data_IF_945908541551
#
_entry.id   IF_945908541551
#
_cell.length_a   1.000
_cell.length_b   1.000
_cell.length_c   1.000
_cell.angle_alpha   90.00
_cell.angle_beta   90.00
_cell.angle_gamma   90.00
#
_symmetry.space_group_name_H-M   'P 1'
#
loop_
_entity.id
_entity.type
_entity.pdbx_description
1 polymer ?
#
# COMPACT_ATOMS: atom_id res chain seq x y z
N UNK A 1 -16.63 8.54 24.60
CA UNK A 1 -16.48 7.60 25.68
C UNK A 1 -15.12 6.76 25.55
N UNK A 2 -14.24 6.95 27.50
CA UNK A 2 -13.03 6.59 27.39
C UNK A 2 -12.56 4.96 26.95
N UNK A 3 -13.56 4.25 27.35
CA UNK A 3 -13.51 2.96 27.73
C UNK A 3 -13.56 2.53 25.84
N UNK A 4 -14.36 3.25 24.82
CA UNK A 4 -14.67 2.67 23.25
C UNK A 4 -13.28 3.28 23.30
N UNK A 5 -12.96 4.52 23.66
CA UNK A 5 -11.27 4.98 22.39
C UNK A 5 -10.27 3.80 23.09
N UNK A 6 -10.31 3.25 24.23
CA UNK A 6 -9.03 2.87 24.44
C UNK A 6 -9.46 1.49 23.79
N UNK A 7 -10.20 0.61 23.73
CA UNK A 7 -10.39 -0.59 23.18
C UNK A 7 -10.54 -0.84 21.64
N UNK A 8 -10.60 0.61 20.82
CA UNK A 8 -10.29 0.29 19.50
C UNK A 8 -8.97 0.60 19.26
N UNK A 9 -8.21 1.73 20.32
CA UNK A 9 -6.71 1.59 19.82
C UNK A 9 -6.00 0.33 20.16
N UNK A 10 -6.53 -0.42 21.56
CA UNK A 10 -5.67 -1.55 21.76
C UNK A 10 -5.88 -2.66 20.16
N UNK A 11 -6.71 -2.77 19.63
CA UNK A 11 -7.43 -3.24 18.91
C UNK A 11 -6.67 -3.02 18.16
N UNK A 12 -6.75 -2.09 17.12
CA UNK A 12 -6.11 -1.11 16.10
C UNK A 12 -4.69 -1.80 16.35
N UNK A 13 -4.37 -1.32 17.56
CA UNK A 13 -2.61 -1.98 17.47
C UNK A 13 -2.35 -3.29 17.24
N UNK A 14 -2.96 -4.37 17.61
CA UNK A 14 -2.88 -5.67 17.30
C UNK A 14 -2.79 -5.83 16.05
N UNK A 15 -3.98 -5.48 15.76
CA UNK A 15 -4.25 -5.61 13.69
C UNK A 15 -3.03 -5.36 13.49
N UNK A 16 -2.42 -3.56 13.10
CA UNK A 16 -1.41 -3.22 12.79
C UNK A 16 -0.40 -3.77 12.87
N UNK A 17 0.33 -4.54 14.59
CA UNK A 17 1.13 -5.27 14.16
C UNK A 17 1.47 -6.46 13.75
N UNK A 18 0.55 -7.04 13.67
CA UNK A 18 0.42 -8.18 13.19
C UNK A 18 0.46 -7.98 11.49
N UNK A 19 0.20 -6.97 10.74
CA UNK A 19 0.10 -6.81 9.12
C UNK A 19 1.61 -5.85 8.78
N UNK A 20 1.93 -5.27 10.17
CA UNK A 20 3.12 -5.33 9.94
C UNK A 20 4.27 -5.99 9.79
N UNK A 21 3.92 -6.71 10.51
CA UNK A 21 5.26 -7.96 10.87
C UNK A 21 4.94 -9.19 8.99
N UNK A 22 3.47 -9.69 9.13
CA UNK A 22 3.57 -10.29 7.60
C UNK A 22 4.10 -9.64 6.74
N UNK A 23 3.65 -8.27 6.50
CA UNK A 23 3.90 -7.32 5.52
C UNK A 23 5.47 -7.44 5.32
N UNK A 24 6.53 -7.28 6.18
CA UNK A 24 7.67 -7.24 6.68
C UNK A 24 8.65 -9.15 6.38
N UNK A 25 7.47 -9.81 6.51
CA UNK A 25 7.74 -11.08 6.11
C UNK A 25 8.21 -11.09 5.05
N UNK A 26 6.82 -10.79 3.98
CA UNK A 26 6.54 -10.70 2.42
C UNK A 26 7.79 -10.21 1.81
N UNK A 27 8.28 -9.35 2.13
CA UNK A 27 9.46 -8.49 2.11
C UNK A 27 11.03 -9.22 2.06
N UNK A 28 10.80 -9.77 3.37
CA UNK A 28 12.35 -10.63 3.48
C UNK A 28 13.59 -10.90 2.56
N UNK A 29 13.25 -10.87 1.46
CA UNK A 29 14.13 -11.55 0.52
C UNK A 29 14.27 -10.04 -0.71
N UNK A 30 13.67 -9.11 -0.57
CA UNK A 30 14.11 -8.13 -1.18
C UNK A 30 14.53 -7.30 -0.24
N UNK A 31 15.33 -6.04 -0.88
CA UNK A 31 16.05 -4.90 -0.25
C UNK A 31 14.89 -3.79 -0.22
N UNK A 32 14.23 -3.99 0.55
CA UNK A 32 12.86 -2.92 0.01
C UNK A 32 11.97 -2.85 1.44
N UNK A 33 11.91 -1.64 1.95
CA UNK A 33 11.39 -1.28 3.18
C UNK A 33 9.48 -1.35 2.53
N UNK A 34 8.80 -1.63 3.77
CA UNK A 34 7.26 -1.67 3.60
C UNK A 34 6.68 -0.36 3.27
N UNK A 35 7.58 1.03 3.53
CA UNK A 35 6.83 2.04 2.59
C UNK A 35 7.24 2.04 1.45
N UNK A 36 8.68 1.73 1.24
CA UNK A 36 9.10 1.87 -0.30
C UNK A 36 8.62 1.15 -1.11
N UNK A 37 7.69 -0.32 -0.59
CA UNK A 37 7.04 -1.07 -1.44
C UNK A 37 5.95 -0.89 -1.85
N UNK A 38 5.19 0.21 -0.65
CA UNK A 38 4.09 0.76 -0.75
C UNK A 38 3.72 1.95 -1.72
N UNK A 39 5.09 2.55 -1.75
CA UNK A 39 4.93 3.56 -2.74
C UNK A 39 5.26 3.12 -4.51
N UNK A 40 6.15 2.32 -3.90
CA UNK A 40 6.20 1.32 -5.24
C UNK A 40 5.16 0.92 -6.51
N UNK A 41 4.07 0.04 -5.04
CA UNK A 41 3.09 -0.51 -5.73
C UNK A 41 1.62 0.25 -6.01
N UNK A 42 2.06 1.73 -5.35
CA UNK A 42 0.82 3.00 -5.78
C UNK A 42 0.91 3.48 -7.40
N UNK A 43 2.74 3.76 -7.01
CA UNK A 43 2.60 4.36 -8.89
C UNK A 43 2.57 3.07 -9.66
N UNK A 44 2.73 1.86 -9.51
CA UNK A 44 2.69 0.39 -10.37
C UNK A 44 0.74 0.44 -10.89
N UNK A 45 -0.20 0.81 -9.51
CA UNK A 45 -1.39 1.24 -9.61
C UNK A 45 -1.81 2.23 -10.54
N UNK A 46 -1.40 3.61 -10.51
CA UNK A 46 -1.61 4.85 -11.44
C UNK A 46 -0.85 4.91 -12.45
N UNK A 47 0.14 4.11 -12.74
CA UNK A 47 1.07 4.51 -13.93
C UNK A 47 2.14 5.73 -13.72
N UNK A 48 1.70 6.88 -12.87
CA UNK A 48 2.04 7.45 -12.18
C UNK A 48 1.61 8.29 -11.02
N UNK A 49 2.59 8.90 -9.96
CA UNK A 49 1.94 9.70 -8.84
C UNK A 49 2.81 11.06 -8.38
N UNK A 50 2.33 11.77 -7.55
CA UNK A 50 2.72 12.97 -7.19
C UNK A 50 3.83 12.55 -5.66
N UNK A 51 4.58 13.82 -5.37
CA UNK A 51 4.64 13.50 -3.84
C UNK A 51 3.72 13.60 -2.71
N UNK A 52 2.78 14.49 -3.61
CA UNK A 52 1.98 14.67 -2.34
C UNK A 52 0.79 13.36 -2.63
N UNK A 53 0.20 12.81 -3.78
CA UNK A 53 -0.18 11.66 -3.78
C UNK A 53 0.30 10.38 -3.06
N UNK A 54 2.03 10.22 -2.63
CA UNK A 54 2.27 9.52 -1.77
C UNK A 54 2.41 9.52 -0.55
N UNK A 55 2.55 10.78 -0.17
CA UNK A 55 2.12 11.50 1.41
C UNK A 55 0.84 11.14 1.61
N UNK A 56 -0.05 11.37 0.65
CA UNK A 56 -1.56 10.86 1.08
C UNK A 56 -1.83 9.36 1.35
N UNK A 57 -1.77 8.53 0.50
CA UNK A 57 -1.91 7.29 0.73
C UNK A 57 -0.73 6.67 1.17
N UNK A 58 0.76 6.99 1.41
CA UNK A 58 1.30 6.79 2.49
C UNK A 58 1.02 6.56 4.19
N UNK A 59 0.15 7.43 4.02
CA UNK A 59 -0.20 8.49 5.54
C UNK A 59 1.30 8.72 6.16
N UNK A 60 1.90 9.75 5.53
CA UNK A 60 3.50 10.14 5.85
C UNK A 60 3.30 11.85 5.18
N UNK A 61 4.61 12.42 6.31
CA UNK A 61 4.61 13.24 5.93
C UNK A 61 5.23 13.86 4.33
N UNK A 62 5.11 14.65 3.38
CA UNK A 62 5.43 15.03 2.34
C UNK A 62 6.85 14.81 2.49
N UNK A 63 7.96 15.51 3.04
CA UNK A 63 9.25 15.38 3.75
C UNK A 63 9.66 13.80 3.48
N UNK A 64 8.96 13.29 4.31
CA UNK A 64 9.25 11.51 4.36
C UNK A 64 8.88 10.81 3.07
N UNK A 65 8.02 11.41 2.31
CA UNK A 65 7.61 10.94 0.86
C UNK A 65 8.74 11.56 0.57
N UNK A 66 9.57 12.51 -0.49
CA UNK A 66 9.84 13.43 -0.53
C UNK A 66 11.71 12.25 -0.44
N UNK A 67 11.92 12.15 0.83
CA UNK A 67 13.53 10.94 1.26
C UNK A 67 12.69 9.55 0.19
N UNK A 68 12.06 9.06 0.61
CA UNK A 68 12.16 7.71 0.04
C UNK A 68 11.65 7.75 -1.45
N UNK A 69 11.22 9.11 -1.86
CA UNK A 69 11.33 8.84 -3.71
C UNK A 69 12.82 8.82 -3.95
N UNK A 70 13.39 9.68 -3.01
CA UNK A 70 14.70 10.41 -3.73
C UNK A 70 15.64 9.08 -3.63
N UNK A 71 15.43 8.08 -2.71
CA UNK A 71 16.33 7.12 -2.17
C UNK A 71 15.99 6.21 -3.22
N UNK A 72 14.82 5.58 -3.27
CA UNK A 72 14.37 4.59 -4.72
C UNK A 72 14.84 5.18 -6.01
N UNK A 73 15.21 6.49 -6.40
CA UNK A 73 15.25 7.19 -8.09
C UNK A 73 17.05 6.72 -7.70
N UNK A 74 17.68 6.83 -6.55
CA UNK A 74 19.22 6.64 -7.02
C UNK A 74 19.04 5.15 -6.66
N UNK A 75 18.55 4.12 -6.14
CA UNK A 75 18.15 2.53 -7.39
C UNK A 75 17.57 2.29 -8.28
N UNK A 76 17.38 3.15 -8.96
CA UNK A 76 17.09 3.44 -10.59
C UNK A 76 16.12 2.83 -10.29
N UNK A 77 14.50 2.69 -9.61
CA UNK A 77 13.24 2.20 -9.39
C UNK A 77 12.57 2.75 -10.39
N UNK A 78 12.75 4.17 -9.19
CA UNK A 78 11.69 5.19 -10.33
C UNK A 78 12.58 6.38 -10.71
N UNK A 79 11.64 7.27 -11.44
CA UNK A 79 12.35 8.43 -11.82
C UNK A 79 11.31 9.93 -11.95
N UNK A 80 11.67 10.76 -11.44
CA UNK A 80 11.03 11.86 -11.22
C UNK A 80 11.23 12.82 -12.60
N UNK A 81 9.58 13.02 -13.53
CA UNK A 81 9.98 13.64 -14.75
C UNK A 81 9.04 15.04 -14.10
N UNK A 82 9.17 16.05 -14.94
CA UNK A 82 8.35 17.44 -14.77
C UNK A 82 7.12 17.06 -15.75
N UNK A 83 6.13 18.08 -15.78
CA UNK A 83 4.98 17.57 -16.31
C UNK A 83 5.21 18.56 -17.93
N UNK A 84 5.69 18.29 -18.86
CA UNK A 84 5.52 19.06 -20.22
C UNK A 84 4.57 20.32 -20.58
N UNK A 85 3.27 20.08 -19.22
CA UNK A 85 2.37 20.82 -19.72
C UNK A 85 2.20 22.60 -18.79
N UNK A 86 3.09 21.63 -17.51
CA UNK A 86 2.51 22.28 -16.05
C UNK A 86 4.52 22.18 -15.18
N UNK A 87 5.61 23.06 -15.98
CA UNK A 87 6.37 22.49 -15.39
C UNK A 87 6.86 23.02 -13.58
N UNK A 88 5.63 23.44 -13.16
CA UNK A 88 5.50 22.98 -11.81
C UNK A 88 5.62 21.76 -10.85
N UNK A 89 4.42 20.77 -11.87
CA UNK A 89 4.35 19.80 -11.72
C UNK A 89 5.33 18.49 -11.94
N UNK A 90 5.96 17.45 -10.78
CA UNK A 90 6.90 16.45 -11.11
C UNK A 90 5.64 15.35 -10.72
N UNK A 91 6.22 14.66 -11.89
CA UNK A 91 5.17 13.31 -11.39
C UNK A 91 6.53 12.28 -11.42
N UNK A 92 6.12 11.09 -10.62
CA UNK A 92 7.10 9.87 -10.30
C UNK A 92 6.59 8.66 -11.16
N UNK A 93 7.28 8.20 -12.04
CA UNK A 93 7.07 6.97 -12.71
C UNK A 93 7.87 5.48 -12.40
N UNK A 94 7.62 4.25 -12.58
CA UNK A 94 8.24 3.78 -12.38
C UNK A 94 9.58 3.53 -13.35
N UNK A 95 10.59 2.76 -13.51
CA UNK A 95 11.79 2.48 -14.51
C UNK A 95 11.18 0.94 -14.67
N UNK A 96 11.40 0.59 -15.93
CA UNK A 96 11.33 -0.91 -15.67
C UNK A 96 11.65 -1.86 -14.99
N UNK A 97 13.25 -1.87 -14.65
CA UNK A 97 13.48 -2.25 -13.15
C UNK A 97 12.76 -1.86 -11.58
N UNK A 98 12.21 -0.94 -11.60
CA UNK A 98 11.01 -0.94 -10.98
C UNK A 98 9.86 -1.75 -10.98
N UNK A 99 9.33 -1.84 -11.92
CA UNK A 99 8.23 -2.56 -12.24
C UNK A 99 8.44 -4.22 -12.30
N UNK A 100 9.36 -4.68 -12.79
CA UNK A 100 10.09 -6.18 -12.45
C UNK A 100 10.44 -6.49 -11.32
N UNK A 101 10.72 -5.45 -10.38
CA UNK A 101 10.48 -5.49 -8.81
C UNK A 101 9.60 -5.58 -8.37
N UNK A 102 8.52 -4.92 -8.58
CA UNK A 102 7.13 -5.00 -8.13
C UNK A 102 6.39 -6.39 -8.50
N UNK A 103 7.02 -6.92 -9.55
CA UNK A 103 6.22 -8.13 -9.85
C UNK A 103 7.22 -9.33 -9.54
N UNK A 104 7.90 -9.17 -9.21
CA UNK A 104 9.40 -10.29 -8.31
C UNK A 104 8.37 -10.65 -6.73
N UNK A 105 8.35 -9.17 -6.37
CA UNK A 105 8.29 -9.05 -5.33
C UNK A 105 6.93 -9.56 -5.00
N UNK A 106 5.68 -9.26 -5.88
CA UNK A 106 4.41 -10.12 -5.71
C UNK A 106 4.20 -11.48 -6.14
N UNK A 107 5.22 -12.23 -6.66
CA UNK A 107 5.21 -13.48 -6.95
C UNK A 107 5.98 -14.54 -6.02
N UNK A 108 6.87 -13.44 -4.92
CA UNK A 108 7.35 -14.10 -3.82
C UNK A 108 5.95 -14.38 -2.79
N UNK A 109 5.34 -14.02 -2.68
CA UNK A 109 4.14 -14.18 -1.65
C UNK A 109 3.92 -15.21 -1.25
N UNK A 110 4.17 -15.69 -0.04
CA UNK A 110 3.79 -16.76 0.33
C UNK A 110 2.18 -16.91 1.77
N UNK A 111 1.32 -17.35 1.45
CA UNK A 111 0.21 -17.51 1.48
C UNK A 111 0.31 -17.87 3.10
N UNK A 112 0.77 -19.11 3.34
CA UNK A 112 1.30 -19.95 5.04
C UNK A 112 1.67 -19.21 5.53
N UNK A 113 2.44 -17.61 5.30
CA UNK A 113 3.45 -17.01 6.30
C UNK A 113 2.62 -15.90 7.15
N UNK A 114 1.48 -15.94 6.11
CA UNK A 114 0.77 -14.70 6.50
C UNK A 114 -0.30 -14.75 7.54
N UNK A 115 -0.52 -14.54 8.65
CA UNK A 115 -1.18 -14.66 9.88
C UNK A 115 -2.55 -13.87 9.71
N UNK A 116 -2.24 -12.90 9.57
CA UNK A 116 -4.07 -12.35 9.22
C UNK A 116 -4.76 -12.68 8.11
N UNK A 117 -4.19 -13.11 7.05
CA UNK A 117 -5.33 -13.99 6.45
C UNK A 117 -5.48 -15.47 6.55
N UNK A 118 -4.40 -16.36 7.11
CA UNK A 118 -4.91 -17.46 7.81
C UNK A 118 -5.03 -17.51 8.93
N UNK A 119 -5.64 -16.62 10.01
CA UNK A 119 -6.93 -16.11 10.70
C UNK A 119 -8.33 -15.72 9.59
N UNK A 120 -8.30 -14.88 8.65
CA UNK A 120 -9.22 -14.89 7.75
C UNK A 120 -9.85 -15.92 7.39
N UNK A 121 -9.06 -17.10 6.85
CA UNK A 121 -9.58 -18.06 6.33
C UNK A 121 -10.58 -19.04 7.06
N UNK A 122 -9.89 -19.03 8.02
CA UNK A 122 -10.24 -19.46 9.35
C UNK A 122 -11.77 -19.31 9.60
N UNK A 123 -11.96 -17.61 9.85
CA UNK A 123 -13.25 -17.31 9.83
C UNK A 123 -14.36 -17.45 8.44
N UNK A 124 -13.32 -17.29 7.28
CA UNK A 124 -14.50 -17.72 6.08
C UNK A 124 -14.95 -19.04 6.44
N UNK A 125 -14.32 -20.11 6.48
CA UNK A 125 -14.86 -21.02 6.84
C UNK A 125 -15.76 -21.64 7.89
N UNK A 126 -16.22 -21.00 8.89
CA UNK A 126 -17.13 -20.54 9.76
C UNK A 126 -18.12 -19.61 8.92
N UNK A 127 -18.04 -18.47 8.13
CA UNK A 127 -19.10 -17.56 8.04
C UNK A 127 -19.05 -17.06 6.91
N UNK A 128 -18.56 -17.91 5.72
CA UNK A 128 -18.51 -18.37 3.99
C UNK A 128 -18.65 -16.70 3.63
N UNK A 129 -17.68 -16.11 4.02
CA UNK A 129 -16.79 -15.01 3.49
C UNK A 129 -15.58 -14.30 4.41
N UNK A 130 -14.72 -13.54 3.80
CA UNK A 130 -13.51 -13.01 4.49
C UNK A 130 -14.22 -12.01 5.35
N UNK A 131 -13.68 -11.71 6.76
CA UNK A 131 -13.80 -10.44 7.60
C UNK A 131 -14.06 -9.23 6.68
N UNK A 132 -15.01 -8.59 6.61
CA UNK A 132 -15.26 -7.26 5.74
C UNK A 132 -14.64 -5.89 7.06
N UNK A 133 -14.97 -4.98 6.45
CA UNK A 133 -13.86 -4.06 7.23
C UNK A 133 -14.75 -2.67 6.69
N UNK A 134 -15.66 -2.75 6.84
CA UNK A 134 -17.32 -1.99 6.96
C UNK A 134 -17.06 -0.42 7.50
N UNK A 135 -17.08 -0.89 9.19
CA UNK A 135 -17.42 0.31 10.10
C UNK A 135 -15.74 0.53 9.81
N UNK A 136 -14.07 0.49 9.49
CA UNK A 136 -13.37 0.61 9.16
C UNK A 136 -13.05 1.98 7.68
N UNK A 137 -13.78 1.67 7.09
CA UNK A 137 -13.75 2.05 6.10
C UNK A 137 -14.73 3.43 5.85
N UNK A 138 -16.00 3.50 7.36
CA UNK A 138 -16.25 4.19 7.22
C UNK A 138 -15.85 5.54 8.21
N UNK A 139 -14.97 5.02 9.25
CA UNK A 139 -14.15 5.92 9.90
C UNK A 139 -12.79 6.28 9.44
N UNK A 140 -12.63 6.05 8.59
CA UNK A 140 -11.35 6.10 7.68
C UNK A 140 -11.78 7.19 6.61
N UNK A 141 -13.11 7.13 5.91
CA UNK A 141 -13.70 7.90 5.10
C UNK A 141 -13.96 9.49 5.90
N UNK A 142 -13.95 9.20 7.05
CA UNK A 142 -14.32 10.62 7.60
C UNK A 142 -12.78 11.24 8.21
N UNK A 143 -11.84 10.15 8.10
CA UNK A 143 -10.82 10.95 9.01
C UNK A 143 -9.79 11.43 8.01
N UNK A 144 -9.72 10.64 6.83
CA UNK A 144 -8.77 10.71 5.62
C UNK A 144 -9.84 11.39 4.26
N UNK A 145 -10.74 11.77 4.42
CA UNK A 145 -12.32 12.11 3.29
C UNK A 145 -12.43 10.64 2.53
N UNK A 146 -13.89 11.24 1.54
CA UNK A 146 -14.52 10.15 0.90
C UNK A 146 -13.31 9.35 -0.11
N UNK A 147 -12.94 10.51 -1.02
CA UNK A 147 -11.85 9.97 -1.90
C UNK A 147 -10.65 9.24 -1.54
N UNK A 148 -10.06 8.82 -0.60
CA UNK A 148 -9.24 8.35 0.11
C UNK A 148 -9.96 6.73 0.01
N UNK A 149 -10.74 6.20 0.51
CA UNK A 149 -11.21 4.95 0.26
C UNK A 149 -11.84 4.70 -0.95
N UNK A 150 -12.46 5.59 -2.16
CA UNK A 150 -12.36 5.39 -3.76
C UNK A 150 -11.22 5.18 -3.77
N UNK A 151 -10.33 5.55 -4.12
CA UNK A 151 -8.52 5.61 -4.30
C UNK A 151 -8.05 4.42 -4.09
N UNK A 152 -8.29 4.08 -2.42
CA UNK A 152 -7.56 2.58 -1.94
C UNK A 152 -8.14 1.46 -3.00
N UNK A 153 -9.76 1.44 -3.15
CA UNK A 153 -10.40 0.83 -4.10
C UNK A 153 -10.09 0.31 -5.88
N UNK A 154 -9.82 1.69 -5.51
CA UNK A 154 -8.82 1.79 -7.53
C UNK A 154 -8.12 1.18 -7.55
N UNK A 155 -6.78 1.45 -6.50
CA UNK A 155 -5.75 0.90 -6.67
C UNK A 155 -5.69 -0.90 -6.33
N UNK A 156 -6.30 -1.21 -5.70
CA UNK A 156 -6.46 -2.94 -5.47
C UNK A 156 -7.08 -3.02 -6.84
N UNK A 157 -8.10 -2.77 -7.23
CA UNK A 157 -8.67 -3.22 -8.74
C UNK A 157 -7.66 -2.88 -9.67
N UNK A 158 -6.76 -1.82 -9.92
CA UNK A 158 -5.98 -1.89 -10.60
C UNK A 158 -4.31 -2.84 -10.78
N UNK A 159 -4.02 -3.10 -9.48
CA UNK A 159 -2.99 -4.02 -9.29
C UNK A 159 -3.66 -5.52 -9.44
N UNK A 160 -4.80 -5.89 -8.96
CA UNK A 160 -5.44 -6.61 -9.13
C UNK A 160 -5.46 -7.12 -11.04
N UNK A 161 -5.70 -6.41 -11.99
CA UNK A 161 -6.00 -6.52 -12.83
C UNK A 161 -4.72 -6.79 -13.72
N UNK A 162 -3.38 -6.15 -12.96
CA UNK A 162 -2.07 -5.88 -13.76
C UNK A 162 -1.38 -7.13 -13.50
N UNK A 163 -1.60 -7.70 -12.11
CA UNK A 163 -0.46 -8.76 -11.46
C UNK A 163 -1.24 -10.24 -11.38
N UNK A 164 -2.67 -9.95 -11.76
CA UNK A 164 -3.09 -11.31 -11.79
C UNK A 164 -4.04 -11.70 -12.82
N UNK A 165 -4.86 -10.79 -13.51
CA UNK A 165 -5.54 -11.15 -14.75
C UNK A 165 -4.99 -11.09 -16.12
N UNK A 166 -3.73 -11.01 -16.45
CA UNK A 166 -2.76 -10.69 -17.33
C UNK A 166 -1.94 -12.04 -17.23
N UNK A 167 -2.13 -13.05 -16.14
CA UNK A 167 -1.20 -14.58 -16.26
C UNK A 167 -2.84 -15.17 -17.16
#
# INVERSE_FOLDING_TARGET
DRLYTHKIAMLSKVLWKNAESDWQAWLRKSDITMNEHLILLTIYAFERATISDISKYGVMHVSTAFNFAKRLEQQELLSLKKDTSDKRNTFIVLTEKGKQLVEEIFDQYDESKNHIFNVSKQYKDEMFHLPNFSDAHYLVSKLQGKEFIDDVNLCQENLRKNLLDEQ
#
